data_IF_102370064253
#
_entry.id   IF_102370064253
#
_cell.length_a   1.000
_cell.length_b   1.000
_cell.length_c   1.000
_cell.angle_alpha   90.00
_cell.angle_beta   90.00
_cell.angle_gamma   90.00
#
_symmetry.space_group_name_H-M   'P 1'
#
loop_
_entity.id
_entity.type
_entity.pdbx_description
1 polymer ?
#
# COMPACT_ATOMS: atom_id res chain seq x y z
N UNK A 1 -26.40 34.40 -35.33
CA UNK A 1 -24.67 34.49 -34.87
C UNK A 1 -23.85 34.74 -33.49
N UNK A 2 -23.66 33.11 -33.43
CA UNK A 2 -23.31 33.23 -32.04
C UNK A 2 -21.73 32.44 -31.95
N UNK A 3 -20.67 33.24 -31.60
CA UNK A 3 -19.36 32.86 -31.72
C UNK A 3 -18.77 31.85 -31.45
N UNK A 4 -18.55 30.24 -32.18
CA UNK A 4 -17.78 29.43 -32.12
C UNK A 4 -16.73 29.56 -30.88
N UNK A 5 -16.73 28.76 -29.70
CA UNK A 5 -15.52 29.10 -29.02
C UNK A 5 -14.51 28.03 -29.26
N UNK A 6 -13.59 28.12 -30.00
CA UNK A 6 -12.02 27.19 -30.09
C UNK A 6 -11.47 26.97 -29.48
N UNK A 7 -11.48 25.35 -29.66
CA UNK A 7 -10.91 24.24 -29.06
C UNK A 7 -9.39 24.63 -28.11
N UNK A 8 -9.43 24.97 -26.91
CA UNK A 8 -8.15 25.18 -26.27
C UNK A 8 -7.74 23.62 -26.36
N UNK A 9 -6.45 23.77 -27.14
CA UNK A 9 -5.62 22.05 -26.68
C UNK A 9 -5.14 22.84 -25.04
N UNK A 10 -5.39 21.77 -24.45
CA UNK A 10 -4.58 21.50 -23.32
C UNK A 10 -3.38 20.51 -23.48
N UNK A 11 -2.21 21.63 -24.21
CA UNK A 11 -0.59 20.67 -24.05
C UNK A 11 -0.49 21.00 -22.53
N UNK A 12 -0.60 19.50 -22.07
CA UNK A 12 0.18 19.37 -20.93
C UNK A 12 1.49 19.38 -21.34
N UNK A 13 2.52 20.47 -20.83
CA UNK A 13 3.96 20.56 -20.95
C UNK A 13 4.61 19.09 -20.53
N UNK A 14 5.31 18.67 -21.65
CA UNK A 14 6.37 17.86 -21.89
C UNK A 14 7.81 17.90 -20.46
N UNK A 15 7.02 17.86 -19.20
CA UNK A 15 7.98 17.67 -18.20
C UNK A 15 8.59 16.25 -18.24
N UNK A 16 9.89 15.97 -18.45
CA UNK A 16 10.51 14.75 -18.74
C UNK A 16 10.42 13.77 -17.02
N UNK A 17 9.68 12.80 -17.53
CA UNK A 17 9.12 11.92 -16.39
C UNK A 17 10.09 11.97 -15.59
N UNK A 18 9.30 12.17 -14.17
CA UNK A 18 10.37 12.16 -13.09
C UNK A 18 10.09 10.63 -12.33
N UNK A 19 11.33 10.31 -11.87
CA UNK A 19 11.12 8.79 -11.13
C UNK A 19 9.61 8.16 -11.14
N UNK A 20 9.55 7.24 -11.08
CA UNK A 20 8.05 6.64 -11.40
C UNK A 20 7.94 5.38 -10.62
N UNK A 21 6.35 4.57 -10.19
CA UNK A 21 6.45 3.39 -9.61
C UNK A 21 6.63 2.25 -10.94
N UNK A 22 6.54 2.56 -11.66
CA UNK A 22 6.77 1.68 -12.79
C UNK A 22 8.75 1.43 -12.80
N UNK A 23 9.16 2.37 -12.71
CA UNK A 23 10.75 2.92 -12.57
C UNK A 23 11.50 2.19 -11.46
N UNK A 24 10.33 1.70 -10.04
CA UNK A 24 10.71 1.39 -9.21
C UNK A 24 10.59 -0.12 -9.19
N UNK A 25 9.79 -0.57 -9.42
CA UNK A 25 9.55 -2.15 -9.54
C UNK A 25 10.33 -2.77 -11.08
N UNK A 26 10.71 -1.76 -11.88
CA UNK A 26 11.61 -2.27 -12.81
C UNK A 26 13.09 -2.56 -12.36
N UNK A 27 13.57 -1.34 -10.95
CA UNK A 27 14.81 -1.70 -10.58
C UNK A 27 14.86 -3.03 -9.86
N UNK A 28 13.92 -3.25 -8.88
CA UNK A 28 13.28 -4.74 -8.45
C UNK A 28 13.54 -5.47 -8.95
N UNK A 29 12.84 -5.58 -10.25
CA UNK A 29 13.07 -6.79 -10.96
C UNK A 29 14.33 -6.94 -12.00
N UNK A 30 15.38 -6.09 -12.25
CA UNK A 30 16.72 -5.85 -12.32
C UNK A 30 17.42 -6.72 -11.41
N UNK A 31 17.13 -6.69 -10.01
CA UNK A 31 18.23 -7.10 -9.26
C UNK A 31 18.18 -9.01 -9.13
N UNK A 32 19.49 -9.49 -8.96
CA UNK A 32 19.36 -11.09 -8.40
C UNK A 32 17.76 -11.43 -7.30
N UNK A 33 17.76 -12.54 -7.86
CA UNK A 33 16.29 -13.37 -6.98
C UNK A 33 16.96 -13.65 -5.79
N UNK A 34 17.62 -13.77 -5.57
CA UNK A 34 17.94 -14.34 -3.85
C UNK A 34 18.54 -12.87 -3.08
N UNK A 35 18.94 -11.45 -4.13
CA UNK A 35 18.82 -10.26 -3.53
C UNK A 35 17.23 -9.42 -3.32
N UNK A 36 16.54 -9.98 -4.40
CA UNK A 36 14.91 -9.45 -4.20
C UNK A 36 14.21 -10.36 -3.25
N UNK A 37 14.72 -11.43 -3.01
CA UNK A 37 14.07 -12.35 -1.36
C UNK A 37 14.23 -11.70 -0.75
N UNK A 38 15.62 -11.76 -0.33
CA UNK A 38 15.88 -10.84 0.80
C UNK A 38 15.52 -9.30 1.54
N UNK A 39 15.90 -8.56 0.40
CA UNK A 39 15.16 -7.57 0.07
C UNK A 39 13.58 -7.77 0.86
N UNK A 40 13.12 -7.80 -0.07
CA UNK A 40 11.12 -7.92 0.45
C UNK A 40 11.24 -8.53 2.29
N UNK A 41 12.00 -9.67 2.31
CA UNK A 41 11.83 -9.97 3.58
C UNK A 41 12.23 -8.75 4.64
N UNK A 42 13.23 -8.28 4.46
CA UNK A 42 13.72 -6.96 5.61
C UNK A 42 12.80 -5.88 5.11
N UNK A 43 12.29 -5.50 3.85
CA UNK A 43 10.98 -4.70 3.79
C UNK A 43 9.97 -4.85 4.81
N UNK A 44 9.27 -6.39 5.03
CA UNK A 44 8.36 -6.81 5.93
C UNK A 44 8.78 -6.80 7.38
N UNK A 45 9.57 -6.76 7.28
CA UNK A 45 10.46 -7.08 9.03
C UNK A 45 10.41 -5.81 9.38
N UNK A 46 11.17 -4.83 8.57
CA UNK A 46 11.54 -3.17 9.37
C UNK A 46 10.48 -2.42 8.74
N UNK A 47 10.77 -1.08 9.45
CA UNK A 47 10.14 0.32 8.70
C UNK A 47 10.35 0.55 7.59
N UNK A 48 10.95 0.42 7.12
CA UNK A 48 11.55 0.46 5.25
C UNK A 48 10.66 1.18 4.98
N UNK A 49 10.49 1.96 4.16
CA UNK A 49 10.13 2.42 2.78
C UNK A 49 10.40 2.91 2.04
N UNK A 50 9.89 3.35 0.56
CA UNK A 50 10.79 3.90 -0.66
C UNK A 50 12.13 4.46 -0.61
N UNK A 51 12.14 5.70 0.19
CA UNK A 51 13.05 6.58 0.74
C UNK A 51 13.95 5.79 1.42
N UNK A 52 13.90 5.22 2.17
CA UNK A 52 14.83 4.61 2.72
C UNK A 52 16.02 3.59 1.84
N UNK A 53 15.53 2.84 0.76
CA UNK A 53 16.00 2.42 -0.29
C UNK A 53 16.58 3.07 -1.19
N UNK A 54 16.18 4.61 -1.67
CA UNK A 54 16.64 5.32 -2.00
C UNK A 54 18.24 6.60 -1.23
N UNK A 55 17.85 6.50 0.01
CA UNK A 55 18.43 6.53 1.12
C UNK A 55 20.26 5.91 1.35
N UNK A 56 20.00 4.61 1.26
CA UNK A 56 20.98 3.77 1.50
C UNK A 56 21.49 3.62 0.03
N UNK A 57 20.72 3.42 -1.24
CA UNK A 57 21.36 3.42 -2.42
C UNK A 57 22.26 5.15 -2.29
N UNK A 58 21.84 6.29 -2.09
CA UNK A 58 22.61 7.09 -2.38
C UNK A 58 24.27 7.63 -1.20
N UNK A 59 24.01 6.98 -0.27
CA UNK A 59 24.71 6.76 0.32
C UNK A 59 26.16 6.34 -0.07
N UNK A 60 25.79 4.72 -0.42
CA UNK A 60 26.36 3.81 -1.28
C UNK A 60 27.72 4.46 -2.80
N UNK A 61 26.41 5.17 -3.03
CA UNK A 61 26.91 6.14 -4.48
C UNK A 61 27.69 7.13 -3.93
N UNK A 62 28.10 7.54 -2.74
CA UNK A 62 29.13 8.50 -2.43
C UNK A 62 28.49 9.74 -2.25
N UNK A 63 26.92 9.99 -2.34
CA UNK A 63 26.42 11.22 -2.19
C UNK A 63 26.24 11.68 -0.92
N UNK A 64 26.42 12.89 0.18
CA UNK A 64 26.61 13.26 1.01
C UNK A 64 24.83 13.44 0.93
N UNK A 65 24.60 12.62 2.60
CA UNK A 65 23.29 12.74 3.81
C UNK A 65 23.30 13.46 4.80
N UNK A 66 22.19 14.13 4.43
CA UNK A 66 21.94 15.04 5.25
C UNK A 66 20.40 14.59 6.30
N UNK A 67 20.63 13.84 7.90
CA UNK A 67 19.76 13.94 8.55
C UNK A 67 18.14 14.36 7.33
N UNK A 68 18.05 16.15 7.75
CA UNK A 68 16.96 16.73 7.79
C UNK A 68 16.32 16.71 6.30
N UNK A 69 17.31 16.69 5.08
CA UNK A 69 16.88 16.28 3.88
C UNK A 69 15.73 15.05 3.43
N UNK A 70 15.76 13.85 4.32
CA UNK A 70 15.89 12.65 4.10
C UNK A 70 14.63 12.51 5.36
N UNK A 71 14.73 12.92 6.46
CA UNK A 71 13.74 12.81 7.36
C UNK A 71 12.40 13.70 6.76
N UNK A 72 12.57 14.50 5.61
CA UNK A 72 11.41 15.68 5.25
C UNK A 72 10.63 14.05 4.43
N UNK A 73 11.22 13.57 4.10
CA UNK A 73 10.65 12.33 2.86
C UNK A 73 8.93 11.97 3.95
N UNK A 74 9.17 12.15 5.31
CA UNK A 74 8.20 11.52 6.26
C UNK A 74 6.83 12.50 5.48
N UNK A 75 7.11 13.79 5.30
CA UNK A 75 6.32 14.79 5.57
C UNK A 75 5.60 15.33 4.43
N UNK A 76 6.58 15.17 3.48
CA UNK A 76 6.27 15.07 2.27
C UNK A 76 5.18 14.14 0.76
N UNK A 77 4.99 14.75 -0.10
CA UNK A 77 4.56 13.84 -1.14
C UNK A 77 6.10 12.92 -1.97
N UNK A 78 5.93 12.00 -2.17
CA UNK A 78 7.09 11.49 -2.81
C UNK A 78 7.44 12.14 -4.07
N UNK A 79 7.31 12.54 -4.78
CA UNK A 79 7.83 13.29 -5.58
C UNK A 79 8.35 14.64 -5.26
N UNK A 80 7.67 15.38 -4.30
CA UNK A 80 8.28 16.52 -4.25
C UNK A 80 9.53 16.26 -3.41
N UNK A 81 9.69 15.01 -2.62
CA UNK A 81 10.90 14.95 -1.60
C UNK A 81 11.71 14.63 -2.82
N UNK A 82 11.75 14.08 -3.78
CA UNK A 82 12.36 13.84 -5.19
C UNK A 82 12.89 14.39 -5.73
N UNK A 83 12.17 15.89 -5.74
CA UNK A 83 12.48 17.01 -6.58
C UNK A 83 13.47 17.49 -5.44
N UNK A 84 13.66 18.18 -4.17
CA UNK A 84 14.16 18.45 -3.32
C UNK A 84 15.40 17.66 -2.88
N UNK A 85 15.49 16.43 -3.01
CA UNK A 85 16.63 15.37 -3.03
C UNK A 85 17.41 16.25 -4.52
N UNK A 86 16.94 15.70 -5.45
CA UNK A 86 17.86 16.35 -6.86
C UNK A 86 18.16 17.56 -6.78
N UNK A 87 17.53 18.58 -6.35
CA UNK A 87 17.90 20.02 -6.08
C UNK A 87 19.00 20.37 -5.28
N UNK A 88 18.99 19.25 -4.15
CA UNK A 88 19.90 19.42 -3.02
C UNK A 88 21.39 18.97 -3.41
N UNK A 89 21.42 18.08 -4.12
CA UNK A 89 22.21 17.07 -4.17
C UNK A 89 23.10 17.07 -5.85
N UNK A 90 22.33 17.47 -6.79
CA UNK A 90 22.37 17.74 -7.77
C UNK A 90 22.12 16.98 -9.11
N UNK A 91 22.68 16.63 -9.97
CA UNK A 91 22.19 15.68 -11.19
C UNK A 91 22.59 14.09 -10.62
N UNK A 92 22.11 13.44 -10.31
CA UNK A 92 22.13 11.91 -10.14
C UNK A 92 20.92 10.66 -10.83
N UNK A 93 21.34 9.40 -11.01
CA UNK A 93 20.37 8.86 -11.80
C UNK A 93 20.15 7.64 -10.59
N UNK A 94 18.18 8.25 -10.00
CA UNK A 94 17.81 7.88 -9.10
C UNK A 94 17.38 6.15 -9.24
N UNK A 95 17.14 5.74 -10.68
CA UNK A 95 17.42 4.01 -11.06
C UNK A 95 18.66 3.54 -10.48
N UNK A 96 19.60 4.22 -10.63
CA UNK A 96 21.05 3.59 -10.26
C UNK A 96 21.14 3.47 -8.69
N UNK A 97 20.94 4.32 -8.11
CA UNK A 97 20.63 4.71 -6.74
C UNK A 97 19.40 3.82 -5.78
N UNK A 98 18.34 3.41 -6.42
CA UNK A 98 16.98 2.45 -5.90
C UNK A 98 18.17 0.94 -6.22
N UNK A 99 18.69 1.20 -7.17
CA UNK A 99 18.93 -0.23 -7.53
C UNK A 99 20.67 -0.84 -6.72
N UNK A 100 21.45 0.38 -6.37
CA UNK A 100 21.86 0.54 -5.36
C UNK A 100 21.52 0.09 -3.72
N UNK A 101 20.51 0.68 -3.34
CA UNK A 101 19.75 0.26 -2.21
C UNK A 101 19.39 -0.99 -1.93
N UNK A 102 18.59 -1.16 -3.12
CA UNK A 102 18.12 -2.76 -2.86
C UNK A 102 18.94 -3.67 -2.81
N UNK A 103 20.21 -3.43 -3.64
CA UNK A 103 21.35 -4.54 -3.69
C UNK A 103 21.84 -4.81 -2.23
N UNK A 104 22.07 -3.14 -1.86
CA UNK A 104 22.66 -3.24 -0.34
C UNK A 104 21.98 -3.89 1.12
N UNK A 105 20.49 -3.90 0.90
CA UNK A 105 19.51 -4.37 1.96
C UNK A 105 19.56 -6.00 1.61
N UNK A 106 19.36 -6.36 0.38
CA UNK A 106 19.38 -7.39 -0.30
C UNK A 106 20.75 -8.46 0.17
N UNK A 107 21.81 -8.05 0.34
CA UNK A 107 22.90 -8.93 0.78
C UNK A 107 23.12 -8.43 2.21
N UNK A 108 22.06 -7.35 3.75
CA UNK A 108 22.03 -7.35 4.41
C UNK A 108 21.37 -9.14 5.53
N UNK A 109 22.01 -9.20 6.55
CA UNK A 109 22.04 -10.63 7.48
C UNK A 109 20.66 -9.92 7.55
N UNK A 110 18.65 -11.17 7.31
CA UNK A 110 18.07 -11.29 7.97
C UNK A 110 17.98 -11.25 9.39
N UNK A 111 17.66 -10.41 10.36
CA UNK A 111 17.50 -10.25 11.71
C UNK A 111 17.00 -11.98 12.07
N UNK A 112 17.82 -12.43 12.59
CA UNK A 112 17.35 -13.96 12.87
C UNK A 112 17.25 -14.31 14.26
N UNK A 113 15.99 -13.87 14.84
CA UNK A 113 15.96 -13.69 16.61
C UNK A 113 14.68 -13.04 16.94
N UNK A 114 14.02 -13.94 17.24
CA UNK A 114 12.61 -13.50 18.36
C UNK A 114 12.39 -11.82 18.70
N UNK A 115 13.92 -10.95 18.37
CA UNK A 115 14.02 -9.69 18.07
C UNK A 115 13.88 -8.90 17.11
N UNK A 116 13.42 -9.72 16.16
CA UNK A 116 13.04 -8.75 14.87
C UNK A 116 11.85 -8.35 15.14
N UNK A 117 11.45 -6.98 14.95
CA UNK A 117 10.32 -6.73 14.84
C UNK A 117 9.06 -6.96 14.30
N UNK A 118 9.04 -8.32 13.65
CA UNK A 118 7.49 -9.06 13.11
C UNK A 118 8.38 -10.60 12.54
N UNK A 119 7.44 -11.18 13.93
CA UNK A 119 7.59 -12.66 13.27
C UNK A 119 6.75 -13.61 14.52
N UNK A 120 5.66 -13.81 13.58
CA UNK A 120 4.53 -14.57 14.37
C UNK A 120 3.33 -13.84 14.48
N UNK A 121 2.79 -13.40 12.78
CA UNK A 121 1.26 -12.74 13.55
C UNK A 121 0.42 -13.80 12.58
N UNK A 122 0.64 -14.92 13.24
CA UNK A 122 -0.66 -15.90 12.92
C UNK A 122 -0.98 -16.63 14.34
N UNK A 123 -1.86 -16.31 15.07
CA UNK A 123 -2.54 -16.92 15.80
C UNK A 123 -3.19 -15.78 17.21
N UNK A 124 -4.57 -16.07 17.06
CA UNK A 124 -5.34 -15.02 18.56
C UNK A 124 -4.78 -15.54 19.48
N UNK A 125 -4.18 -14.83 20.70
CA UNK A 125 -3.61 -14.98 21.41
C UNK A 125 -4.98 -14.32 22.19
N UNK A 126 -6.34 -14.47 22.60
CA UNK A 126 -6.96 -14.14 23.61
C UNK A 126 -7.07 -15.02 24.88
N UNK A 127 -5.76 -15.92 25.00
CA UNK A 127 -6.21 -17.50 25.88
C UNK A 127 -5.23 -16.84 26.98
N UNK A 128 -4.24 -15.95 27.17
CA UNK A 128 -3.82 -16.07 28.19
C UNK A 128 -3.12 -14.34 28.63
N UNK A 129 -4.08 -13.53 29.28
CA UNK A 129 -3.72 -12.46 29.76
C UNK A 129 -3.21 -12.14 31.07
N UNK A 130 -1.94 -12.11 31.23
CA UNK A 130 -1.39 -11.79 32.25
C UNK A 130 -1.63 -10.04 32.94
N UNK A 131 -2.44 -9.77 33.47
CA UNK A 131 -2.77 -8.04 33.75
C UNK A 131 -1.48 -7.07 34.09
N UNK A 132 -1.15 -6.70 32.85
CA UNK A 132 -0.18 -5.35 32.81
C UNK A 132 -0.75 -4.54 32.89
N UNK A 133 -0.66 -3.07 33.51
CA UNK A 133 -2.07 -1.99 33.47
C UNK A 133 -1.12 -0.78 32.36
N UNK A 134 -0.53 -1.63 30.99
CA UNK A 134 -0.23 -0.66 30.07
C UNK A 134 0.27 -1.90 28.75
N UNK A 135 -0.61 -1.46 27.30
CA UNK A 135 -0.39 -1.50 26.72
C UNK A 135 0.78 -0.77 25.67
N UNK A 136 1.31 -1.15 24.53
CA UNK A 136 3.03 -0.71 24.43
C UNK A 136 2.07 -0.53 22.77
N UNK A 137 1.92 0.34 21.83
CA UNK A 137 1.72 0.71 20.32
C UNK A 137 2.55 0.86 19.89
N UNK A 138 2.74 -0.12 18.79
CA UNK A 138 4.01 -0.22 17.68
C UNK A 138 3.04 -0.39 16.19
N UNK A 139 4.25 0.27 15.45
CA UNK A 139 4.26 0.33 14.31
C UNK A 139 4.23 -0.61 13.30
N UNK A 140 3.77 -1.26 12.01
CA UNK A 140 3.77 -1.98 11.23
C UNK A 140 4.01 -1.77 9.78
N UNK A 141 5.49 -1.93 9.24
CA UNK A 141 5.79 -1.53 7.97
C UNK A 141 4.10 -1.66 6.71
N UNK A 142 4.18 -0.81 5.89
CA UNK A 142 3.04 -0.62 4.71
C UNK A 142 2.85 -2.33 4.32
N UNK A 143 4.29 -2.57 4.01
CA UNK A 143 4.20 -3.82 3.34
C UNK A 143 3.90 -4.73 3.82
N UNK A 144 4.18 -5.02 5.44
CA UNK A 144 3.96 -6.65 6.20
C UNK A 144 2.17 -6.21 6.10
N UNK A 145 1.93 -5.13 6.58
CA UNK A 145 -0.04 -4.90 6.37
C UNK A 145 -0.59 -5.00 5.96
N UNK A 146 -0.26 -4.72 4.61
CA UNK A 146 -0.78 -5.03 2.90
C UNK A 146 -0.58 -6.83 2.45
N UNK A 147 0.58 -7.38 3.01
CA UNK A 147 0.99 -8.42 3.49
C UNK A 147 0.17 -9.60 3.72
N UNK A 148 -0.23 -8.85 5.23
CA UNK A 148 -0.93 -10.06 6.01
C UNK A 148 -2.21 -9.79 5.37
N UNK A 149 -3.28 -9.16 4.68
CA UNK A 149 -4.26 -8.66 4.48
C UNK A 149 -4.23 -9.72 2.88
N UNK A 150 -3.40 -9.46 2.05
CA UNK A 150 -3.42 -10.35 0.81
C UNK A 150 -3.70 -11.85 1.48
N UNK A 151 -2.75 -12.45 1.92
CA UNK A 151 -3.23 -13.74 2.89
C UNK A 151 -4.42 -14.01 3.21
N UNK A 152 -5.22 -12.67 3.99
CA UNK A 152 -6.43 -12.74 4.52
C UNK A 152 -7.19 -13.07 3.56
N UNK A 153 -7.00 -12.26 2.36
CA UNK A 153 -7.86 -12.39 0.52
C UNK A 153 -7.33 -13.51 -0.15
N UNK A 154 -6.30 -14.50 0.40
CA UNK A 154 -6.00 -14.94 -0.66
C UNK A 154 -5.08 -14.71 -1.97
N UNK A 155 -4.86 -13.34 -1.89
CA UNK A 155 -3.94 -13.13 -2.76
C UNK A 155 -2.16 -13.25 -2.71
N UNK A 156 -1.66 -14.10 -3.94
CA UNK A 156 -0.85 -14.48 -3.50
C UNK A 156 0.25 -13.23 -3.65
N UNK A 157 1.10 -13.40 -3.29
CA UNK A 157 2.48 -12.87 -3.16
C UNK A 157 3.06 -11.88 -4.39
N UNK A 158 3.41 -12.94 -5.28
CA UNK A 158 3.68 -12.21 -6.48
C UNK A 158 3.03 -11.26 -7.31
N UNK A 159 1.54 -11.65 -6.84
CA UNK A 159 0.68 -10.20 -7.44
C UNK A 159 1.18 -8.80 -7.25
N UNK A 160 1.48 -8.44 -5.95
CA UNK A 160 1.88 -7.36 -5.11
C UNK A 160 3.02 -6.74 -5.55
N UNK A 161 3.74 -7.52 -6.19
CA UNK A 161 5.46 -7.08 -6.47
C UNK A 161 5.65 -6.89 -7.58
N UNK A 162 4.54 -7.04 -8.87
CA UNK A 162 4.65 -6.90 -10.10
C UNK A 162 3.73 -5.16 -10.11
N UNK A 163 4.27 -4.46 -10.83
CA UNK A 163 3.31 -2.94 -10.68
C UNK A 163 1.99 -3.49 -11.66
N UNK A 164 1.93 -3.99 -12.93
CA UNK A 164 1.28 -4.71 -14.10
C UNK A 164 0.32 -5.56 -13.35
N UNK A 165 0.39 -6.14 -12.49
CA UNK A 165 -0.66 -7.04 -11.65
C UNK A 165 -2.03 -6.97 -11.44
N UNK A 166 -2.72 -7.62 -12.11
CA UNK A 166 -4.83 -7.45 -11.85
C UNK A 166 -5.04 -7.94 -10.36
N UNK A 167 -5.73 -7.25 -9.58
CA UNK A 167 -6.83 -8.00 -8.74
C UNK A 167 -7.62 -9.12 -9.35
N UNK A 168 -7.73 -10.31 -8.14
CA UNK A 168 -8.22 -11.42 -8.62
C UNK A 168 -10.11 -10.90 -8.89
N UNK A 169 -10.67 -10.00 -7.83
CA UNK A 169 -11.89 -9.87 -7.75
C UNK A 169 -12.82 -9.77 -9.42
N UNK A 170 -12.70 -8.81 -10.36
CA UNK A 170 -13.24 -8.70 -11.30
C UNK A 170 -13.36 -9.93 -12.45
N UNK A 171 -11.69 -10.49 -12.32
CA UNK A 171 -12.01 -11.94 -13.11
C UNK A 171 -12.98 -13.29 -11.94
N UNK A 172 -13.25 -13.00 -11.10
CA UNK A 172 -13.73 -13.79 -10.31
C UNK A 172 -15.54 -13.69 -10.13
N UNK A 173 -15.99 -12.17 -10.53
CA UNK A 173 -17.54 -12.04 -10.84
C UNK A 173 -17.63 -12.21 -12.38
N UNK A 174 -16.43 -11.84 -12.96
CA UNK A 174 -17.38 -12.30 -14.56
C UNK A 174 -16.97 -14.11 -14.54
N UNK A 175 -16.63 -14.74 -14.09
CA UNK A 175 -16.67 -16.22 -14.38
C UNK A 175 -18.29 -17.04 -13.07
N UNK A 176 -18.41 -15.83 -12.12
CA UNK A 176 -19.60 -16.41 -11.70
C UNK A 176 -20.69 -15.80 -12.41
N UNK A 177 -20.75 -14.70 -13.29
CA UNK A 177 -21.86 -14.68 -14.13
C UNK A 177 -21.77 -15.30 -15.26
N UNK A 178 -21.07 -16.01 -16.07
CA UNK A 178 -20.88 -17.05 -16.90
C UNK A 178 -21.40 -17.92 -16.55
N UNK A 179 -21.23 -18.23 -15.23
CA UNK A 179 -22.16 -19.91 -14.70
C UNK A 179 -23.66 -19.54 -14.98
N UNK A 180 -23.32 -18.59 -14.45
CA UNK A 180 -25.42 -18.43 -14.10
C UNK A 180 -26.08 -18.03 -15.52
N UNK A 181 -25.34 -17.32 -16.46
CA UNK A 181 -26.01 -17.09 -18.04
C UNK A 181 -26.08 -18.48 -18.86
N UNK A 182 -25.04 -19.45 -18.27
CA UNK A 182 -25.20 -21.01 -19.12
C UNK A 182 -26.35 -22.03 -18.26
N UNK A 183 -26.97 -21.50 -17.69
CA UNK A 183 -27.99 -21.78 -16.52
C UNK A 183 -29.32 -21.66 -16.84
N UNK A 184 -29.89 -20.12 -17.78
CA UNK A 184 -30.64 -19.26 -18.31
C UNK A 184 -32.19 -20.42 -18.30
N UNK A 185 -32.50 -21.66 -18.16
CA UNK A 185 -33.76 -22.28 -17.73
C UNK A 185 -33.46 -23.45 -17.30
N UNK A 186 -32.42 -24.22 -16.60
CA UNK A 186 -32.23 -25.24 -15.25
C UNK A 186 -31.97 -25.15 -14.39
N UNK A 187 -32.36 -25.94 -13.75
CA UNK A 187 -31.61 -25.81 -12.35
C UNK A 187 -30.59 -25.84 -12.13
N UNK A 188 -29.18 -24.57 -11.43
CA UNK A 188 -28.36 -24.19 -10.95
C UNK A 188 -27.63 -26.05 -11.15
N UNK A 189 -26.61 -25.82 -12.45
CA UNK A 189 -25.80 -27.15 -12.16
C UNK A 189 -24.72 -27.12 -10.97
N UNK A 190 -24.58 -28.33 -10.43
CA UNK A 190 -24.39 -28.36 -9.25
C UNK A 190 -22.62 -27.91 -8.92
N UNK A 191 -21.69 -28.08 -9.84
CA UNK A 191 -20.75 -27.19 -9.61
C UNK A 191 -21.21 -25.63 -9.93
N UNK A 192 -22.18 -25.20 -10.47
CA UNK A 192 -22.29 -23.51 -10.31
C UNK A 192 -22.79 -23.50 -8.91
N UNK A 193 -23.75 -23.95 -8.32
CA UNK A 193 -24.20 -23.82 -6.93
C UNK A 193 -23.32 -24.16 -5.92
N UNK A 194 -22.03 -25.14 -6.07
CA UNK A 194 -21.24 -25.20 -5.01
C UNK A 194 -20.25 -24.01 -5.46
N UNK A 195 -19.83 -23.31 -6.06
CA UNK A 195 -18.77 -22.34 -6.64
C UNK A 195 -19.82 -20.86 -6.07
N UNK A 196 -21.23 -20.66 -6.35
CA UNK A 196 -21.76 -19.66 -4.83
C UNK A 196 -21.58 -20.38 -3.88
N UNK A 197 -21.87 -21.33 -3.36
CA UNK A 197 -21.73 -21.68 -1.90
C UNK A 197 -19.99 -21.54 -1.30
N UNK A 198 -19.51 -21.58 -1.82
CA UNK A 198 -17.89 -21.81 -2.07
C UNK A 198 -17.72 -20.04 -1.85
N UNK A 199 -18.06 -18.81 -2.60
CA UNK A 199 -17.75 -17.72 -2.64
C UNK A 199 -18.55 -17.09 -1.57
N UNK A 200 -19.94 -17.24 -1.17
CA UNK A 200 -20.70 -17.02 -0.09
C UNK A 200 -19.82 -17.02 1.34
N UNK A 201 -19.43 -18.39 1.38
CA UNK A 201 -18.76 -18.96 2.48
C UNK A 201 -17.23 -17.90 2.53
N UNK A 202 -16.62 -18.11 1.46
CA UNK A 202 -15.53 -16.56 1.83
C UNK A 202 -15.49 -15.49 1.71
N UNK A 203 -16.68 -15.09 1.17
CA UNK A 203 -17.08 -13.56 1.87
C UNK A 203 -17.24 -13.11 2.84
N UNK A 204 -18.48 -14.57 3.07
CA UNK A 204 -18.66 -14.00 4.84
C UNK A 204 -17.13 -14.51 5.87
N UNK A 205 -16.57 -15.02 5.60
CA UNK A 205 -15.26 -15.36 5.95
C UNK A 205 -14.08 -13.69 5.87
N UNK A 206 -14.26 -13.06 5.51
CA UNK A 206 -14.17 -11.69 5.02
C UNK A 206 -14.22 -10.61 5.87
N UNK A 207 -13.06 -10.10 6.35
CA UNK A 207 -13.09 -8.96 7.44
C UNK A 207 -14.18 -8.11 7.25
N UNK A 208 -14.77 -7.17 7.61
CA UNK A 208 -16.13 -6.11 7.06
C UNK A 208 -15.38 -4.76 6.12
N UNK A 209 -13.99 -4.51 6.59
CA UNK A 209 -12.95 -3.04 6.11
C UNK A 209 -12.87 -4.09 4.62
N UNK A 210 -12.43 -5.05 4.17
CA UNK A 210 -11.64 -5.67 3.23
C UNK A 210 -12.77 -6.41 2.31
N UNK A 211 -13.96 -6.10 2.56
CA UNK A 211 -14.96 -7.12 1.79
C UNK A 211 -15.10 -6.23 0.66
N UNK A 212 -15.20 -7.04 -0.74
CA UNK A 212 -14.59 -6.54 -1.94
C UNK A 212 -16.17 -5.39 -2.30
N UNK A 213 -15.81 -4.31 -3.11
CA UNK A 213 -16.63 -2.82 -3.17
C UNK A 213 -17.04 -3.40 -4.14
N UNK A 214 -18.17 -3.03 -4.96
CA UNK A 214 -18.58 -3.02 -6.40
C UNK A 214 -17.58 -2.67 -7.35
N UNK A 215 -16.61 -1.37 -7.06
CA UNK A 215 -15.78 -1.04 -8.29
C UNK A 215 -14.69 -2.16 -8.46
N UNK A 216 -14.18 -2.74 -7.21
CA UNK A 216 -13.23 -3.70 -7.00
C UNK A 216 -13.97 -5.22 -8.00
N UNK A 217 -15.18 -5.25 -7.68
CA UNK A 217 -15.83 -6.00 -8.68
C UNK A 217 -15.74 -5.97 -9.65
N UNK A 218 -16.05 -4.74 -10.62
CA UNK A 218 -16.18 -4.03 -12.04
C UNK A 218 -14.81 -3.88 -12.64
N UNK A 219 -14.00 -3.24 -12.26
CA UNK A 219 -12.82 -2.92 -12.65
C UNK A 219 -11.83 -2.91 -12.30
N UNK A 220 -10.82 -3.29 -13.30
CA UNK A 220 -9.47 -3.78 -13.50
C UNK A 220 -8.78 -3.25 -12.82
N UNK A 221 -8.05 -3.38 -11.81
CA UNK A 221 -7.15 -2.54 -10.83
C UNK A 221 -6.33 -3.61 -10.11
N UNK A 222 -4.73 -2.86 -9.39
CA UNK A 222 -3.98 -3.50 -8.60
C UNK A 222 -4.59 -4.03 -7.43
N UNK A 223 -3.39 -5.39 -7.17
CA UNK A 223 -4.64 -5.84 -5.92
C UNK A 223 -4.15 -5.37 -4.84
N UNK A 224 -2.84 -4.27 -4.72
CA UNK A 224 -2.60 -3.21 -3.51
C UNK A 224 -3.86 -2.09 -3.12
N UNK A 225 -4.81 -2.16 -3.99
CA UNK A 225 -5.85 -1.52 -3.73
C UNK A 225 -7.16 -1.88 -2.76
N UNK A 226 -6.90 -3.41 -3.22
CA UNK A 226 -7.86 -4.51 -2.21
C UNK A 226 -7.28 -4.47 -0.33
N UNK A 227 -6.34 -4.32 -0.60
CA UNK A 227 -5.42 -4.85 0.79
C UNK A 227 -5.68 -3.31 1.97
N UNK A 228 -6.35 -2.20 1.56
CA UNK A 228 -6.53 -0.75 2.14
C UNK A 228 -7.98 -1.36 2.71
N UNK A 229 -7.87 -1.17 3.85
CA UNK A 229 -9.47 -1.79 4.60
C UNK A 229 -9.86 0.01 5.01
N UNK A 230 -10.27 0.21 3.75
CA UNK A 230 -11.01 1.68 3.87
C UNK A 230 -12.29 1.13 2.40
N UNK A 231 -13.08 0.60 2.55
CA UNK A 231 -14.11 0.36 1.52
C UNK A 231 -14.68 1.86 0.42
N UNK A 232 -14.86 3.01 0.91
CA UNK A 232 -15.18 4.16 0.26
C UNK A 232 -13.67 4.78 -0.33
N UNK A 233 -12.65 4.71 0.36
CA UNK A 233 -11.38 5.41 0.17
C UNK A 233 -11.18 4.36 -1.44
N UNK A 234 -11.25 2.71 -1.30
CA UNK A 234 -10.63 1.90 -2.48
C UNK A 234 -11.85 2.57 -3.52
N UNK A 235 -12.88 2.57 -3.16
CA UNK A 235 -14.21 2.47 -4.19
C UNK A 235 -13.47 3.76 -5.45
N UNK A 236 -13.23 4.99 -4.40
CA UNK A 236 -12.89 6.18 -5.01
C UNK A 236 -11.57 6.40 -5.98
N UNK A 237 -10.53 5.41 -4.93
CA UNK A 237 -9.14 5.59 -5.91
C UNK A 237 -9.09 5.06 -7.23
N UNK A 238 -10.01 3.19 -6.96
CA UNK A 238 -10.13 2.73 -8.51
C UNK A 238 -11.34 3.27 -9.25
N UNK A 239 -12.34 4.07 -9.15
CA UNK A 239 -13.12 4.96 -10.18
C UNK A 239 -11.97 6.34 -10.20
N UNK A 240 -10.93 6.69 -9.84
CA UNK A 240 -10.39 8.00 -10.37
C UNK A 240 -9.25 7.30 -11.26
N UNK A 241 -8.64 6.55 -11.03
CA UNK A 241 -7.48 5.59 -11.48
C UNK A 241 -8.18 6.24 -13.18
N UNK A 242 -9.50 5.04 -13.23
CA UNK A 242 -9.97 4.81 -14.43
C UNK A 242 -10.93 6.05 -15.39
N UNK A 243 -11.14 6.96 -14.65
CA UNK A 243 -11.89 7.86 -15.07
C UNK A 243 -11.29 8.80 -16.60
N UNK A 244 -11.47 9.57 -17.63
CA UNK A 244 -11.93 9.71 -18.63
C UNK A 244 -11.54 11.30 -18.79
N UNK A 245 -10.58 12.31 -18.67
CA UNK A 245 -9.45 11.63 -18.08
C UNK A 245 -8.96 11.05 -16.91
N UNK A 246 -7.84 10.52 -16.67
CA UNK A 246 -7.77 10.05 -15.02
C UNK A 246 -8.04 10.96 -13.90
N UNK A 247 -8.40 11.23 -13.12
CA UNK A 247 -8.58 12.40 -11.83
C UNK A 247 -6.89 11.98 -11.36
N UNK A 248 -5.96 11.02 -10.78
CA UNK A 248 -5.21 10.61 -10.40
C UNK A 248 -3.95 10.21 -10.71
N UNK A 249 -3.33 10.12 -10.75
CA UNK A 249 -2.15 9.83 -11.58
C UNK A 249 -1.15 8.17 -10.40
N UNK A 250 -1.71 7.38 -11.25
CA UNK A 250 -1.24 5.71 -10.32
C UNK A 250 -0.08 5.47 -10.17
N UNK A 251 1.06 6.45 -11.23
CA UNK A 251 2.50 5.90 -10.55
C UNK A 251 2.73 6.93 -8.98
N UNK A 252 1.72 7.93 -9.32
CA UNK A 252 2.42 8.71 -7.78
C UNK A 252 1.62 8.62 -6.67
N UNK A 253 0.36 8.15 -6.79
CA UNK A 253 -0.07 7.50 -6.29
C UNK A 253 0.27 6.21 -5.50
N UNK A 254 1.18 4.87 -6.32
CA UNK A 254 1.98 4.35 -5.55
C UNK A 254 2.73 4.28 -5.21
N UNK A 255 3.50 5.72 -5.47
CA UNK A 255 4.77 6.07 -5.03
C UNK A 255 4.63 6.30 -3.51
N UNK A 256 3.78 7.35 -2.95
CA UNK A 256 3.22 7.52 -1.88
C UNK A 256 2.14 6.78 -0.64
N UNK A 257 1.51 6.01 -1.12
CA UNK A 257 1.42 4.54 -0.38
C UNK A 257 3.07 3.56 0.02
N UNK A 258 3.64 3.86 -0.88
CA UNK A 258 5.34 2.78 -0.56
C UNK A 258 6.13 3.77 0.39
N UNK A 259 5.78 5.07 0.10
CA UNK A 259 6.53 5.96 1.25
C UNK A 259 5.58 6.52 2.97
N UNK A 260 5.32 5.49 2.96
CA UNK A 260 4.49 5.50 4.28
C UNK A 260 3.51 6.74 4.20
N UNK A 261 2.59 6.71 3.12
CA UNK A 261 1.65 7.64 3.06
C UNK A 261 0.21 7.30 4.06
N UNK A 262 0.35 5.75 3.99
CA UNK A 262 -0.66 5.10 5.16
C UNK A 262 0.20 4.03 6.20
N UNK A 263 -0.30 3.89 7.09
CA UNK A 263 0.77 3.20 8.25
C UNK A 263 -0.07 2.23 8.76
N UNK A 264 0.25 1.16 9.12
CA UNK A 264 -0.62 0.26 10.24
C UNK A 264 -0.20 0.45 11.31
N UNK A 265 -1.11 0.29 12.97
CA UNK A 265 -0.58 0.39 13.98
C UNK A 265 -1.16 -0.95 14.57
N UNK A 266 -0.58 -1.62 15.50
CA UNK A 266 -0.36 -2.80 16.34
C UNK A 266 0.03 -2.40 17.44
N UNK A 267 0.00 -3.58 18.59
CA UNK A 267 -0.09 -3.86 19.96
C UNK A 267 0.96 -4.84 20.51
N UNK A 268 1.63 -4.55 21.38
CA UNK A 268 2.37 -4.93 22.27
C UNK A 268 2.58 -5.20 23.65
N UNK A 269 2.63 -6.43 24.46
CA UNK A 269 2.70 -6.46 25.94
C UNK A 269 4.03 -6.48 26.53
N UNK A 270 4.93 -6.27 26.02
CA UNK A 270 6.34 -6.02 26.28
C UNK A 270 6.79 -7.62 26.38
N UNK A 271 6.21 -8.38 26.00
CA UNK A 271 6.57 -10.19 25.66
C UNK A 271 6.57 -11.08 24.96
N UNK A 272 5.50 -10.89 24.08
CA UNK A 272 4.85 -10.55 23.09
C UNK A 272 5.00 -9.99 21.61
N UNK A 273 4.80 -10.50 20.50
CA UNK A 273 5.28 -9.84 19.55
C UNK A 273 3.75 -9.14 19.52
N UNK A 274 4.06 -8.15 18.33
CA UNK A 274 3.00 -7.41 18.09
C UNK A 274 2.00 -8.09 17.01
N UNK A 275 0.87 -8.02 17.84
CA UNK A 275 -0.75 -8.18 17.54
C UNK A 275 -1.23 -7.21 16.72
N UNK A 276 -1.25 -7.27 15.21
CA UNK A 276 -2.09 -6.12 14.70
C UNK A 276 -3.17 -6.82 13.92
N UNK A 277 -4.58 -6.30 13.58
CA UNK A 277 -5.66 -6.41 12.91
C UNK A 277 -5.43 -5.67 12.15
N UNK A 278 -4.54 -5.60 11.06
CA UNK A 278 -4.51 -4.76 9.60
C UNK A 278 -5.45 -4.54 8.46
N UNK A 279 -6.61 -5.60 8.68
CA UNK A 279 -8.49 -6.02 8.23
C UNK A 279 -8.87 -5.12 8.79
N UNK A 280 -8.71 -4.30 9.56
CA UNK A 280 -9.44 -3.52 10.54
C UNK A 280 -9.27 -2.02 10.33
N UNK A 281 -10.17 -1.19 9.59
CA UNK A 281 -9.52 0.10 9.31
C UNK A 281 -9.08 1.29 10.83
N UNK A 282 -9.70 0.34 11.48
CA UNK A 282 -9.10 1.29 13.21
C UNK A 282 -7.64 1.41 13.40
N UNK A 283 -6.93 0.47 13.15
CA UNK A 283 -5.74 0.04 12.88
C UNK A 283 -4.72 1.27 12.21
N UNK A 284 -5.50 1.44 10.97
CA UNK A 284 -4.91 2.71 10.13
C UNK A 284 -4.38 3.88 10.46
N UNK A 285 -3.37 5.03 10.13
CA UNK A 285 -3.20 6.13 10.02
C UNK A 285 -2.52 6.43 8.75
N UNK A 286 -3.62 7.70 8.12
CA UNK A 286 -2.69 8.39 6.78
C UNK A 286 -2.03 9.44 7.36
N UNK A 287 -1.00 10.19 6.76
CA UNK A 287 -0.41 10.94 7.00
C UNK A 287 -0.67 12.27 6.46
N UNK A 288 -0.69 13.44 6.97
CA UNK A 288 -1.61 14.54 7.00
C UNK A 288 -1.45 15.29 5.78
N UNK A 289 0.11 15.03 4.93
CA UNK A 289 0.16 15.42 3.66
C UNK A 289 -0.24 14.26 2.79
N UNK A 290 -0.82 13.07 3.04
CA UNK A 290 -1.28 12.05 2.23
C UNK A 290 -2.90 12.40 1.95
N UNK A 291 -3.69 12.89 3.28
CA UNK A 291 -5.06 12.80 3.02
C UNK A 291 -4.95 14.53 2.27
N UNK A 292 -3.92 15.65 2.22
CA UNK A 292 -4.15 16.70 1.79
C UNK A 292 -3.84 16.52 0.44
N UNK A 293 -2.97 15.41 -0.21
CA UNK A 293 -2.56 15.14 -1.41
C UNK A 293 -4.09 15.15 -2.23
N UNK A 294 -4.68 13.63 -1.57
CA UNK A 294 -5.60 12.62 -1.66
C UNK A 294 -6.62 13.21 -1.35
N UNK A 295 -7.06 14.44 -1.35
CA UNK A 295 -8.18 14.81 -0.39
C UNK A 295 -9.78 14.26 -1.23
N UNK A 296 -9.57 14.59 -2.38
CA UNK A 296 -10.58 14.02 -3.66
C UNK A 296 -10.72 12.64 -3.34
N UNK A 297 -10.33 11.40 -2.59
CA UNK A 297 -10.30 10.12 -2.29
C UNK A 297 -10.93 9.99 -1.15
N UNK A 298 -11.19 10.87 -0.75
CA UNK A 298 -11.60 10.80 0.40
C UNK A 298 -13.10 11.83 0.98
N UNK A 299 -13.82 12.08 2.03
CA UNK A 299 -14.67 13.00 1.85
C UNK A 299 -14.21 13.81 2.44
N UNK A 300 -12.85 14.59 2.68
CA UNK A 300 -12.40 15.55 3.19
C UNK A 300 -12.26 15.10 4.71
N UNK A 301 -12.46 16.19 5.48
CA UNK A 301 -12.22 16.23 6.98
C UNK A 301 -13.11 15.18 7.45
N UNK A 302 -14.41 15.35 6.92
CA UNK A 302 -15.59 14.14 7.67
C UNK A 302 -15.33 12.97 7.27
N UNK A 303 -14.54 12.06 6.12
CA UNK A 303 -14.22 11.17 5.57
C UNK A 303 -14.16 10.27 7.08
N UNK A 304 -13.86 8.95 7.14
CA UNK A 304 -13.53 7.95 8.11
C UNK A 304 -12.04 7.93 8.00
N UNK A 305 -11.56 8.09 7.23
CA UNK A 305 -9.85 7.80 6.68
C UNK A 305 -9.60 9.27 7.84
N UNK A 306 -9.95 10.32 7.47
CA UNK A 306 -9.30 11.68 8.39
C UNK A 306 -9.77 11.43 9.95
N UNK A 307 -11.13 11.21 10.52
CA UNK A 307 -11.15 10.95 11.70
C UNK A 307 -10.58 9.79 12.54
N UNK A 308 -9.93 8.64 11.55
CA UNK A 308 -9.58 7.67 12.22
C UNK A 308 -8.12 7.98 12.35
N UNK A 309 -7.46 8.61 11.22
CA UNK A 309 -6.02 9.06 11.46
C UNK A 309 -5.81 10.77 12.25
N UNK A 310 -6.96 11.59 12.71
CA UNK A 310 -6.68 12.33 13.76
C UNK A 310 -6.99 11.51 14.90
N UNK A 311 -7.54 10.53 15.32
CA UNK A 311 -7.77 10.04 16.90
C UNK A 311 -6.19 9.26 16.90
N UNK A 312 -4.94 8.74 15.71
CA UNK A 312 -3.71 8.36 16.07
C UNK A 312 -2.83 9.47 16.59
N UNK A 313 -3.24 10.86 15.44
CA UNK A 313 -2.41 11.75 15.76
C UNK A 313 -2.12 12.54 16.78
N UNK A 314 -3.95 12.80 17.61
CA UNK A 314 -4.09 13.62 19.03
C UNK A 314 -3.26 12.17 19.82
N UNK A 315 -3.25 10.74 19.67
CA UNK A 315 -2.07 9.98 20.59
C UNK A 315 -0.77 10.43 20.50
N UNK A 316 -0.07 10.73 19.22
CA UNK A 316 1.34 10.76 19.06
C UNK A 316 1.94 11.75 19.41
N UNK A 317 0.71 12.67 19.33
CA UNK A 317 1.20 14.58 20.15
C UNK A 317 0.86 14.50 21.52
N UNK A 318 0.75 13.27 22.53
CA UNK A 318 1.13 13.32 23.76
C UNK A 318 2.32 13.23 24.27
N UNK A 319 3.41 12.60 23.55
CA UNK A 319 4.20 11.30 23.62
C UNK A 319 5.57 12.72 23.44
N UNK A 320 5.35 14.55 23.42
CA UNK A 320 5.94 15.11 23.13
C UNK A 320 5.69 16.27 24.54
N UNK A 321 5.97 16.12 25.83
CA UNK A 321 6.31 16.76 26.84
C UNK A 321 7.14 16.21 27.69
#
# INVERSE_FOLDING_TARGET
MCPTIVDADFHSPDIAPGFTASDFFSCIDSCPETERRTFFLLMTKELFGIRDIIKYGLIFLGYPVSSSLYNNAMHLPMNQWLQDVQQSLGSFDLRAATKAGISILGKLNIPSGHNSRIHEIVTSPLSHFQTRDYILLCRISFVSAVFMNARHLGIIWHDLISFESKSPFPRLREKLIQQELLDDGEEPTEQAAQMRLILKDYLKNIQSDLVPTQAQLTMSHHPTLDLIPWPKFRSKAITAVHSTPPLIDREDFCLDLLNDGLRCWGFANGSSLPSAAPWDAQNWEAAPWFLEKWEHLTEGRDGDEWKISARWWSMGARSSV
#
